data_IF_708982528663
#
_entry.id   IF_708982528663
#
_cell.length_a   1.000
_cell.length_b   1.000
_cell.length_c   1.000
_cell.angle_alpha   90.00
_cell.angle_beta   90.00
_cell.angle_gamma   90.00
#
_symmetry.space_group_name_H-M   'P 1'
#
loop_
_entity.id
_entity.type
_entity.pdbx_description
1 polymer ?
#
# COMPACT_ATOMS: atom_id res chain seq x y z
N UNK A 1 -13.89 83.47 -9.80
CA UNK A 1 -12.90 82.97 -8.98
C UNK A 1 -13.37 81.40 -9.29
N UNK A 2 -12.09 80.91 -9.48
CA UNK A 2 -11.52 80.00 -9.97
C UNK A 2 -10.35 79.05 -10.02
N UNK A 3 -10.29 78.27 -8.82
CA UNK A 3 -9.42 77.26 -7.99
C UNK A 3 -9.71 76.36 -7.44
N UNK A 4 -9.99 74.80 -8.61
CA UNK A 4 -9.00 73.66 -8.45
C UNK A 4 -9.31 72.98 -7.75
N UNK A 5 -9.84 71.99 -7.13
CA UNK A 5 -9.32 70.73 -6.51
C UNK A 5 -8.72 69.95 -7.31
N UNK A 6 -7.71 70.00 -6.44
CA UNK A 6 -6.42 68.82 -7.13
C UNK A 6 -7.02 67.52 -6.61
N UNK A 7 -7.10 66.85 -8.10
CA UNK A 7 -7.34 65.05 -7.63
C UNK A 7 -5.91 64.47 -7.39
N UNK A 8 -5.74 63.26 -7.08
CA UNK A 8 -4.90 62.69 -5.92
C UNK A 8 -3.97 62.27 -6.97
N UNK A 9 -2.72 61.75 -6.32
CA UNK A 9 -1.46 61.39 -7.54
C UNK A 9 -1.51 59.94 -7.78
N UNK A 10 -2.50 59.87 -8.98
CA UNK A 10 -1.95 57.91 -9.33
C UNK A 10 -0.87 57.51 -8.77
N UNK A 11 -1.27 56.34 -7.97
CA UNK A 11 -0.05 55.78 -7.43
C UNK A 11 0.93 54.96 -8.81
N UNK A 12 1.99 54.85 -8.90
CA UNK A 12 2.70 54.49 -10.44
C UNK A 12 3.00 52.96 -10.33
N UNK A 13 2.20 52.30 -10.83
CA UNK A 13 2.72 50.75 -11.01
C UNK A 13 4.29 50.46 -11.52
N UNK A 14 5.01 50.36 -10.43
CA UNK A 14 6.38 50.43 -10.43
C UNK A 14 6.73 48.71 -11.27
N UNK A 15 7.16 48.41 -12.59
CA UNK A 15 7.34 47.10 -12.86
C UNK A 15 8.84 46.80 -11.84
N UNK A 16 8.99 45.53 -11.43
CA UNK A 16 9.75 44.88 -11.01
C UNK A 16 11.21 45.04 -12.11
N UNK A 17 12.39 45.35 -11.38
CA UNK A 17 13.71 45.18 -12.14
C UNK A 17 13.93 44.32 -13.28
N UNK A 18 14.33 44.48 -14.02
CA UNK A 18 14.99 43.50 -14.87
C UNK A 18 15.42 42.21 -14.21
N UNK A 19 16.19 42.98 -13.70
CA UNK A 19 17.82 42.31 -12.71
C UNK A 19 17.39 41.69 -11.73
N UNK A 20 15.75 41.50 -10.76
CA UNK A 20 15.33 41.18 -10.08
C UNK A 20 14.38 39.97 -10.87
N UNK A 21 13.94 40.00 -12.17
CA UNK A 21 13.28 39.25 -12.90
C UNK A 21 14.50 38.06 -13.11
N UNK A 22 15.76 38.14 -14.17
CA UNK A 22 16.85 37.81 -13.83
C UNK A 22 17.11 36.85 -13.03
N UNK A 23 17.16 36.98 -11.89
CA UNK A 23 17.71 36.85 -10.70
C UNK A 23 16.59 35.27 -10.28
N UNK A 24 15.39 35.87 -10.45
CA UNK A 24 14.49 34.69 -10.27
C UNK A 24 14.23 33.28 -10.81
N UNK A 25 14.53 33.51 -12.23
CA UNK A 25 14.87 32.91 -13.54
C UNK A 25 16.10 31.79 -13.01
N UNK A 26 16.79 32.60 -12.77
CA UNK A 26 18.33 31.81 -12.66
C UNK A 26 17.85 31.03 -11.19
N UNK A 27 17.48 31.45 -10.41
CA UNK A 27 17.29 30.52 -9.08
C UNK A 27 16.30 29.73 -9.20
N UNK A 28 15.30 29.69 -10.06
CA UNK A 28 13.95 28.95 -10.46
C UNK A 28 15.05 27.56 -11.34
N UNK A 29 16.12 28.11 -12.60
CA UNK A 29 16.72 26.95 -13.16
C UNK A 29 17.57 26.04 -12.39
N UNK A 30 18.19 26.67 -11.29
CA UNK A 30 19.13 26.17 -10.74
C UNK A 30 18.67 25.25 -9.79
N UNK A 31 17.02 25.45 -9.16
CA UNK A 31 16.02 24.89 -8.24
C UNK A 31 15.83 23.32 -9.24
N UNK A 32 15.18 23.50 -10.84
CA UNK A 32 14.71 22.67 -11.16
C UNK A 32 15.96 21.92 -11.38
N UNK A 33 17.30 22.67 -12.34
CA UNK A 33 18.35 21.40 -12.24
C UNK A 33 18.94 20.97 -11.32
N UNK A 34 18.84 21.11 -10.02
CA UNK A 34 18.46 20.11 -8.55
C UNK A 34 17.80 19.26 -8.49
N UNK A 35 16.72 19.87 -9.46
CA UNK A 35 15.18 18.44 -8.65
C UNK A 35 15.48 17.51 -9.98
N UNK A 36 15.97 18.12 -11.31
CA UNK A 36 16.63 17.33 -12.12
C UNK A 36 17.42 16.21 -11.56
N UNK A 37 18.60 16.93 -11.10
CA UNK A 37 19.39 15.76 -10.30
C UNK A 37 19.03 14.77 -9.58
N UNK A 38 18.37 14.98 -8.94
CA UNK A 38 17.15 13.98 -7.52
C UNK A 38 16.79 12.99 -8.44
N UNK A 39 15.91 13.53 -9.60
CA UNK A 39 14.94 12.61 -9.61
C UNK A 39 15.83 11.81 -11.21
N UNK A 40 17.09 11.94 -11.57
CA UNK A 40 17.59 11.27 -12.26
C UNK A 40 18.68 10.38 -10.98
N UNK A 41 19.02 10.95 -10.32
CA UNK A 41 19.84 10.05 -8.99
C UNK A 41 18.92 8.87 -8.50
N UNK A 42 17.76 9.50 -7.96
CA UNK A 42 16.56 7.83 -7.70
C UNK A 42 16.57 7.03 -8.64
N UNK A 43 16.17 7.86 -9.81
CA UNK A 43 15.97 6.54 -11.04
C UNK A 43 17.20 5.93 -11.25
N UNK A 44 18.42 6.48 -11.01
CA UNK A 44 19.67 5.50 -10.99
C UNK A 44 19.50 4.64 -10.11
N UNK A 45 19.30 4.83 -9.02
CA UNK A 45 19.85 4.17 -7.74
C UNK A 45 18.49 2.90 -7.68
N UNK A 46 17.72 2.51 -8.66
CA UNK A 46 16.78 1.41 -9.15
C UNK A 46 16.19 0.84 -7.64
N UNK A 47 15.75 1.62 -6.39
CA UNK A 47 15.21 1.47 -5.46
C UNK A 47 13.47 0.81 -5.96
N UNK A 48 13.44 0.14 -6.52
CA UNK A 48 12.29 -0.63 -6.39
C UNK A 48 12.00 -1.81 -4.96
N UNK A 49 11.39 -0.86 -4.03
CA UNK A 49 11.08 -2.30 -3.00
C UNK A 49 10.34 -2.80 -3.10
N UNK A 50 10.79 -4.16 -4.10
CA UNK A 50 9.43 -5.62 -4.13
C UNK A 50 9.41 -6.38 -2.82
N UNK A 51 7.94 -6.11 -2.79
CA UNK A 51 7.08 -6.85 -1.67
C UNK A 51 7.67 -8.31 -1.46
N UNK A 52 8.14 -9.19 -0.72
CA UNK A 52 8.56 -10.22 -0.50
C UNK A 52 7.12 -11.35 -0.98
N UNK A 53 6.24 -10.82 -0.05
CA UNK A 53 4.71 -10.95 -0.53
C UNK A 53 3.83 -10.57 -1.28
N UNK A 54 3.17 -11.49 -2.36
CA UNK A 54 2.57 -10.50 -3.30
C UNK A 54 0.98 -11.11 -3.64
N UNK A 55 -0.03 -10.56 -3.26
CA UNK A 55 -1.51 -10.57 -3.44
C UNK A 55 -2.04 -9.77 -4.43
N UNK A 56 -3.27 -9.70 -5.18
CA UNK A 56 -4.03 -8.58 -5.58
C UNK A 56 -4.25 -7.42 -4.83
N UNK A 57 -4.00 -6.31 -5.33
CA UNK A 57 -3.94 -4.76 -4.87
C UNK A 57 -5.34 -4.60 -4.89
N UNK A 58 -6.48 -5.39 -5.78
CA UNK A 58 -7.96 -5.19 -5.48
C UNK A 58 -8.60 -6.03 -6.14
N UNK A 59 -9.70 -6.64 -5.96
CA UNK A 59 -10.41 -6.98 -6.32
C UNK A 59 -12.22 -7.14 -5.80
N UNK A 60 -12.88 -7.31 -7.25
CA UNK A 60 -14.17 -6.63 -7.37
C UNK A 60 -15.27 -7.80 -8.14
N UNK A 61 -16.66 -8.19 -6.90
CA UNK A 61 -17.03 -9.40 -7.19
C UNK A 61 -18.68 -9.01 -7.44
N UNK A 62 -19.52 -9.80 -7.89
CA UNK A 62 -20.91 -9.37 -7.36
C UNK A 62 -21.21 -9.99 -6.40
N UNK A 63 -22.44 -9.72 -5.39
CA UNK A 63 -22.46 -9.84 -4.00
C UNK A 63 -23.40 -11.45 -4.53
N UNK A 64 -23.16 -12.31 -3.49
CA UNK A 64 -23.73 -13.92 -3.87
C UNK A 64 -22.74 -14.83 -4.48
N UNK A 65 -21.77 -14.12 -4.99
CA UNK A 65 -20.74 -15.15 -6.08
C UNK A 65 -19.34 -15.01 -4.25
N UNK A 66 -18.41 -16.05 -4.42
CA UNK A 66 -17.68 -16.45 -4.02
C UNK A 66 -15.68 -15.79 -4.60
N UNK A 67 -15.20 -14.95 -3.60
CA UNK A 67 -13.94 -14.21 -4.44
C UNK A 67 -13.09 -14.85 -3.55
N UNK A 68 -11.71 -15.49 -4.39
CA UNK A 68 -10.82 -16.16 -4.36
C UNK A 68 -9.53 -15.29 -4.25
N UNK A 69 -8.60 -15.15 -3.56
CA UNK A 69 -7.71 -14.22 -3.13
C UNK A 69 -6.35 -15.35 -3.13
N UNK A 70 -5.38 -14.77 -4.27
CA UNK A 70 -4.07 -15.56 -3.98
C UNK A 70 -2.97 -14.77 -3.71
N UNK A 71 -2.21 -15.28 -2.65
CA UNK A 71 -1.42 -14.61 -2.04
C UNK A 71 -0.08 -16.04 -2.43
N UNK A 72 1.23 -15.48 -2.52
CA UNK A 72 2.68 -15.45 -3.38
C UNK A 72 3.53 -15.12 -2.32
N UNK A 73 4.89 -15.80 -2.35
CA UNK A 73 6.02 -14.93 -1.47
C UNK A 73 7.16 -15.87 -1.95
N UNK A 74 8.85 -15.09 -1.94
CA UNK A 74 9.57 -15.75 -2.62
C UNK A 74 10.55 -16.21 -1.58
N UNK A 75 10.15 -16.20 -0.14
CA UNK A 75 11.08 -15.94 0.98
C UNK A 75 11.46 -17.67 1.29
N UNK A 76 11.33 -18.30 0.11
CA UNK A 76 11.49 -19.80 0.36
C UNK A 76 10.99 -21.00 1.30
N UNK A 77 11.14 -22.12 0.95
CA UNK A 77 10.62 -23.09 1.70
C UNK A 77 10.44 -22.97 3.23
N UNK A 78 11.07 -22.40 4.29
CA UNK A 78 11.21 -22.48 5.46
C UNK A 78 9.79 -21.78 5.70
N UNK A 79 9.61 -20.68 5.08
CA UNK A 79 8.27 -19.79 5.31
C UNK A 79 6.82 -20.70 4.96
N UNK A 80 6.92 -21.60 5.62
CA UNK A 80 5.65 -22.83 5.55
C UNK A 80 4.36 -22.10 6.66
N UNK A 81 4.39 -21.62 6.84
CA UNK A 81 3.37 -20.76 7.56
C UNK A 81 1.95 -19.62 6.90
N UNK A 82 1.09 -19.46 6.89
CA UNK A 82 0.72 -18.35 5.99
C UNK A 82 -0.54 -18.05 7.10
N UNK A 83 -0.39 -16.58 7.23
CA UNK A 83 -2.13 -16.08 7.75
C UNK A 83 -2.60 -15.09 6.96
N UNK A 84 -4.28 -15.22 7.36
CA UNK A 84 -4.79 -14.13 6.67
C UNK A 84 -5.93 -13.42 7.63
N UNK A 85 -5.55 -11.96 7.00
CA UNK A 85 -6.18 -11.05 7.97
C UNK A 85 -7.39 -10.64 7.95
N UNK A 86 -8.12 -10.21 8.35
CA UNK A 86 -9.22 -8.68 7.95
C UNK A 86 -9.70 -7.52 8.40
N UNK A 87 -9.82 -6.90 7.60
CA UNK A 87 -10.00 -5.47 8.19
C UNK A 87 -11.17 -5.13 7.27
N UNK A 88 -12.39 -4.57 8.37
CA UNK A 88 -13.65 -3.83 8.10
C UNK A 88 -13.30 -2.40 8.37
N UNK A 89 -14.25 -1.64 7.65
CA UNK A 89 -14.18 0.19 8.14
C UNK A 89 -14.65 -0.12 9.33
N UNK A 90 -14.00 0.91 10.23
CA UNK A 90 -13.88 1.31 11.70
C UNK A 90 -13.85 -0.29 12.59
N UNK A 91 -12.99 -1.15 12.22
CA UNK A 91 -12.93 -2.00 12.84
C UNK A 91 -11.28 -2.24 12.42
N UNK A 92 -10.69 -2.88 14.06
CA UNK A 92 -9.08 -3.56 14.14
C UNK A 92 -9.34 -4.34 13.00
N UNK A 93 -8.17 -4.73 12.76
CA UNK A 93 -7.87 -6.33 12.31
C UNK A 93 -7.63 -7.40 12.64
N UNK A 94 -8.43 -8.49 12.12
CA UNK A 94 -8.72 -9.33 13.03
C UNK A 94 -8.31 -10.81 12.35
N UNK A 95 -7.17 -11.89 12.24
CA UNK A 95 -6.91 -13.08 11.76
C UNK A 95 -8.13 -14.05 11.74
N UNK A 96 -7.93 -14.35 10.38
CA UNK A 96 -9.53 -15.36 10.02
C UNK A 96 -8.98 -16.53 10.15
N UNK A 97 -7.76 -17.32 9.53
CA UNK A 97 -7.13 -18.34 9.33
C UNK A 97 -5.74 -18.32 9.10
N UNK A 98 -5.24 -19.27 10.19
CA UNK A 98 -3.32 -19.77 10.41
C UNK A 98 -4.07 -21.11 9.13
N UNK A 99 -2.81 -21.08 8.06
CA UNK A 99 -2.32 -22.20 7.60
C UNK A 99 -1.14 -23.21 7.71
N UNK A 100 -0.96 -23.93 7.71
CA UNK A 100 0.56 -24.74 7.92
C UNK A 100 0.18 -25.15 6.38
N UNK A 101 1.71 -25.73 5.59
CA UNK A 101 2.06 -26.46 4.69
C UNK A 101 1.52 -28.45 5.21
N UNK A 102 0.82 -28.75 4.86
CA UNK A 102 0.03 -30.37 5.07
C UNK A 102 -0.61 -30.75 6.62
N UNK A 103 -0.96 -29.38 7.24
CA UNK A 103 -1.47 -29.47 8.55
C UNK A 103 -3.19 -28.96 7.93
N UNK A 104 -4.14 -29.20 8.68
CA UNK A 104 -5.22 -28.83 8.93
C UNK A 104 -5.44 -27.25 9.44
N UNK A 105 -6.46 -26.45 8.99
CA UNK A 105 -6.06 -25.29 9.26
C UNK A 105 -7.67 -24.68 10.48
N UNK A 106 -6.35 -23.45 10.94
CA UNK A 106 -6.89 -23.26 11.87
C UNK A 106 -7.36 -21.67 11.88
N UNK A 107 -8.90 -21.74 11.92
CA UNK A 107 -9.72 -20.85 12.15
C UNK A 107 -10.30 -20.17 13.03
N UNK A 108 -9.41 -20.69 14.29
CA UNK A 108 -9.99 -19.58 15.31
C UNK A 108 -11.68 -19.74 15.56
N UNK A 109 -12.07 -18.42 16.06
CA UNK A 109 -13.48 -18.77 16.09
C UNK A 109 -14.37 -17.86 14.87
N UNK A 110 -13.58 -17.92 13.48
CA UNK A 110 -14.28 -17.53 12.56
C UNK A 110 -14.75 -18.69 11.49
N UNK A 111 -15.96 -18.05 11.48
CA UNK A 111 -17.11 -19.21 10.29
C UNK A 111 -16.12 -19.88 9.48
N UNK A 112 -16.08 -21.21 9.41
CA UNK A 112 -15.61 -22.49 8.28
C UNK A 112 -16.70 -22.42 6.89
N UNK A 113 -17.71 -22.31 7.21
CA UNK A 113 -18.71 -21.78 6.40
C UNK A 113 -18.57 -20.88 5.70
N UNK A 114 -18.16 -19.53 6.00
CA UNK A 114 -18.28 -18.04 5.45
C UNK A 114 -16.45 -18.46 4.35
N UNK A 115 -15.73 -18.68 5.12
CA UNK A 115 -13.97 -18.37 4.94
C UNK A 115 -13.57 -20.09 4.69
N UNK A 116 -13.12 -20.36 3.36
CA UNK A 116 -11.85 -21.52 3.34
C UNK A 116 -10.35 -21.08 2.93
N UNK A 117 -9.62 -21.96 3.39
CA UNK A 117 -8.49 -21.69 2.95
C UNK A 117 -7.69 -22.56 1.92
N UNK A 118 -6.52 -22.58 1.28
CA UNK A 118 -5.86 -23.46 0.78
C UNK A 118 -3.99 -23.36 1.50
N UNK A 119 -3.37 -24.06 1.22
CA UNK A 119 -1.85 -24.09 1.92
C UNK A 119 -1.08 -25.07 0.59
N UNK A 120 -1.45 -25.49 -0.68
CA UNK A 120 -0.47 -26.35 -1.37
C UNK A 120 1.02 -27.09 -1.03
N UNK A 121 1.65 -25.72 -0.90
CA UNK A 121 2.81 -25.47 -0.85
C UNK A 121 3.52 -24.04 0.14
N UNK A 122 5.24 -24.45 0.31
CA UNK A 122 5.46 -23.50 1.35
C UNK A 122 5.38 -21.61 0.68
N UNK A 123 5.27 -21.30 -0.61
CA UNK A 123 5.21 -19.98 -1.51
C UNK A 123 3.87 -19.42 -2.19
N UNK A 124 2.69 -20.49 -1.77
CA UNK A 124 1.51 -19.85 -2.38
C UNK A 124 0.36 -20.60 -1.57
N UNK A 125 -0.72 -20.19 -1.55
CA UNK A 125 -2.09 -19.97 -0.57
C UNK A 125 -2.97 -19.60 -0.90
N UNK A 126 -4.12 -19.97 -0.94
CA UNK A 126 -5.21 -19.27 -1.25
C UNK A 126 -6.57 -18.83 0.01
N UNK A 127 -7.09 -17.70 -0.17
CA UNK A 127 -7.90 -17.73 0.83
C UNK A 127 -9.40 -17.48 0.17
N UNK A 128 -10.48 -17.91 0.58
CA UNK A 128 -11.88 -17.48 -0.30
C UNK A 128 -13.29 -17.04 0.82
N UNK A 129 -13.38 -16.18 0.58
CA UNK A 129 -14.78 -15.27 0.69
C UNK A 129 -16.56 -16.11 0.20
N UNK A 130 -17.33 -16.86 0.67
CA UNK A 130 -17.99 -16.94 0.18
C UNK A 130 -19.26 -16.49 0.16
N UNK A 131 -20.29 -16.78 -0.60
CA UNK A 131 -21.46 -16.05 -0.64
C UNK A 131 -21.05 -14.41 -0.55
N UNK A 132 -20.55 -13.51 -0.96
CA UNK A 132 -20.27 -12.40 -0.99
C UNK A 132 -21.11 -11.38 -0.78
N UNK A 133 -21.24 -10.85 0.84
CA UNK A 133 -22.13 -9.70 1.12
C UNK A 133 -21.73 -7.82 1.09
N UNK A 134 -22.58 -7.38 1.24
CA UNK A 134 -22.04 -5.61 1.34
C UNK A 134 -21.33 -5.47 2.62
N UNK A 135 -21.20 -6.71 3.75
CA UNK A 135 -20.91 -6.33 4.64
C UNK A 135 -19.34 -6.96 4.86
N UNK A 136 -18.63 -7.39 3.47
CA UNK A 136 -17.73 -8.53 3.45
C UNK A 136 -16.83 -7.19 2.44
N UNK A 137 -17.30 -5.91 1.99
CA UNK A 137 -16.21 -4.97 1.68
C UNK A 137 -15.43 -4.21 2.94
N UNK A 138 -14.16 -4.95 2.39
CA UNK A 138 -12.87 -4.40 3.76
C UNK A 138 -11.43 -4.86 2.77
N UNK A 139 -10.55 -4.83 3.78
CA UNK A 139 -9.54 -5.12 3.42
C UNK A 139 -8.96 -6.61 4.07
N UNK A 140 -8.44 -7.40 3.09
CA UNK A 140 -7.83 -8.87 3.05
C UNK A 140 -6.13 -8.56 2.86
N UNK A 141 -5.40 -8.91 4.27
CA UNK A 141 -3.95 -9.11 3.98
C UNK A 141 -3.76 -10.36 4.30
N UNK A 142 -2.63 -11.16 3.45
CA UNK A 142 -1.87 -11.80 3.56
C UNK A 142 -0.07 -11.80 4.12
N UNK A 143 -0.11 -12.76 5.06
CA UNK A 143 1.50 -12.62 5.73
C UNK A 143 2.08 -13.75 6.03
N UNK A 144 3.07 -14.52 5.74
CA UNK A 144 4.14 -16.08 5.81
C UNK A 144 5.13 -15.70 7.16
N UNK A 145 5.57 -17.03 7.68
CA UNK A 145 6.30 -16.72 8.80
C UNK A 145 6.63 -18.07 8.69
N UNK A 146 8.21 -18.08 8.94
CA UNK A 146 9.41 -19.30 8.88
C UNK A 146 8.31 -20.41 10.28
N UNK A 147 8.74 -21.93 9.84
CA UNK A 147 7.52 -22.68 10.79
C UNK A 147 9.37 -22.77 11.61
N UNK A 148 9.30 -22.31 12.98
CA UNK A 148 10.29 -22.77 13.80
C UNK A 148 10.22 -24.43 14.44
N UNK A 149 10.45 -25.10 13.78
CA UNK A 149 10.69 -26.50 14.55
C UNK A 149 11.51 -26.63 15.57
N UNK A 150 10.71 -25.70 16.88
CA UNK A 150 10.61 -26.20 18.32
C UNK A 150 11.24 -27.78 18.47
N UNK A 151 12.43 -28.50 18.39
CA UNK A 151 12.91 -29.17 19.00
C UNK A 151 13.97 -28.63 20.02
N UNK A 152 12.48 -28.73 21.20
CA UNK A 152 13.30 -28.38 22.59
C UNK A 152 12.54 -29.60 22.83
N UNK A 153 13.64 -30.75 22.40
CA UNK A 153 13.79 -32.45 23.11
C UNK A 153 15.22 -32.73 23.59
N UNK A 154 15.23 -33.10 24.96
CA UNK A 154 16.46 -32.81 25.75
C UNK A 154 17.71 -33.58 25.55
N UNK A 155 18.75 -33.37 25.95
CA UNK A 155 20.40 -33.36 26.04
C UNK A 155 21.36 -32.91 26.63
#
# INVERSE_FOLDING_TARGET
MSELSEAPPTAAFQRRPQTLRNKLDVMVKEAAVLWWLVVLLCAAAGLVAGSDVTQPEQLWTHQGDDVTINCKHTKGSSYSQMYWYRQLRGEHMKLIVFTTVGADHDFGNSDKRKFSATKPNAESGTFTVKNLEAADEGLIFCAVSEHSDTNVGGG
#
